data_IF_150386731579
#
_entry.id   IF_150386731579
#
_cell.length_a   1.000
_cell.length_b   1.000
_cell.length_c   1.000
_cell.angle_alpha   90.00
_cell.angle_beta   90.00
_cell.angle_gamma   90.00
#
_symmetry.space_group_name_H-M   'P 1'
#
loop_
_entity.id
_entity.type
_entity.pdbx_description
1 polymer ?
#
# COMPACT_ATOMS: atom_id res chain seq x y z
N UNK A 1 -4.50 9.41 -19.29
CA UNK A 1 -3.15 9.04 -18.60
C UNK A 1 -3.65 7.76 -17.67
N UNK A 2 -2.95 6.59 -17.64
CA UNK A 2 -3.29 5.90 -17.19
C UNK A 2 -3.57 5.55 -15.45
N UNK A 3 -4.12 5.11 -14.47
CA UNK A 3 -4.17 5.44 -12.98
C UNK A 3 -2.68 5.05 -12.78
N UNK A 4 -2.13 5.66 -11.60
CA UNK A 4 -1.06 5.47 -11.07
C UNK A 4 -1.69 5.08 -9.58
N UNK A 5 -1.37 3.86 -9.10
CA UNK A 5 -1.38 2.99 -7.89
C UNK A 5 -0.48 2.92 -7.07
N UNK A 6 -0.83 3.85 -5.86
CA UNK A 6 0.13 3.85 -4.76
C UNK A 6 0.23 3.01 -3.60
N UNK A 7 0.87 2.00 -3.51
CA UNK A 7 0.39 0.72 -2.12
C UNK A 7 1.53 1.13 -1.15
N UNK A 8 0.27 1.52 0.40
CA UNK A 8 1.23 1.11 1.32
C UNK A 8 2.25 -0.75 1.07
N UNK A 9 3.10 -0.38 2.48
CA UNK A 9 3.33 -1.92 2.20
C UNK A 9 3.26 -2.93 3.31
N UNK A 10 3.48 -2.57 4.28
CA UNK A 10 3.23 -3.44 5.85
C UNK A 10 1.89 -3.29 5.82
N UNK A 11 0.74 -4.18 6.22
CA UNK A 11 -0.39 -3.64 6.98
C UNK A 11 -1.47 -3.50 5.09
N UNK A 12 -0.90 -3.20 4.13
CA UNK A 12 -1.63 -3.08 2.94
C UNK A 12 -1.28 -4.24 2.09
N UNK A 13 0.17 -4.94 1.63
CA UNK A 13 0.51 -5.79 0.82
C UNK A 13 1.06 -7.03 1.30
N UNK A 14 1.14 -6.88 2.28
CA UNK A 14 1.93 -7.92 3.28
C UNK A 14 1.94 -7.86 4.82
N UNK A 15 2.02 -8.85 5.61
CA UNK A 15 2.83 -8.63 7.02
C UNK A 15 3.97 -8.94 6.80
N UNK A 16 4.91 -8.33 8.08
CA UNK A 16 6.22 -8.62 8.46
C UNK A 16 6.60 -7.92 10.13
N UNK A 17 7.05 -9.44 10.76
CA UNK A 17 7.18 -9.77 11.87
C UNK A 17 8.45 -10.09 12.29
N UNK A 18 8.84 -9.35 13.47
CA UNK A 18 10.15 -10.28 13.49
C UNK A 18 9.91 -11.61 14.22
N UNK A 19 11.32 -12.34 14.22
CA UNK A 19 11.21 -14.12 14.03
C UNK A 19 10.58 -14.17 15.50
N UNK A 20 11.34 -13.43 16.06
CA UNK A 20 11.09 -13.80 17.44
C UNK A 20 9.66 -13.31 18.40
N UNK A 21 9.02 -12.13 17.27
CA UNK A 21 7.54 -11.96 17.93
C UNK A 21 6.88 -12.61 16.81
N UNK A 22 6.71 -13.30 16.18
CA UNK A 22 5.47 -14.30 15.81
C UNK A 22 4.38 -14.62 16.70
N UNK A 23 2.89 -14.33 16.68
CA UNK A 23 2.32 -14.93 17.74
C UNK A 23 1.89 -16.25 17.15
N UNK A 24 1.29 -17.11 18.32
CA UNK A 24 1.20 -18.46 18.31
C UNK A 24 -0.31 -18.27 17.46
N UNK A 25 -0.15 -19.46 16.42
CA UNK A 25 -1.28 -19.24 15.30
C UNK A 25 -1.06 -18.63 13.69
N UNK A 26 -0.04 -17.72 14.09
CA UNK A 26 -0.18 -17.12 12.20
C UNK A 26 0.14 -18.30 11.58
N UNK A 27 -0.64 -18.38 10.20
CA UNK A 27 -0.40 -19.08 8.87
C UNK A 27 0.65 -19.53 8.38
N UNK A 28 0.59 -20.48 8.31
CA UNK A 28 1.60 -21.64 7.26
C UNK A 28 2.42 -20.35 5.57
N UNK A 29 3.49 -20.11 5.36
CA UNK A 29 3.58 -19.86 3.98
C UNK A 29 4.42 -18.41 4.12
N UNK A 30 4.70 -17.82 5.42
CA UNK A 30 5.83 -17.21 5.48
C UNK A 30 6.91 -17.59 5.01
N UNK A 31 7.44 -16.08 4.30
CA UNK A 31 9.16 -16.33 3.61
C UNK A 31 10.07 -15.79 4.70
N UNK A 32 11.27 -15.83 5.26
CA UNK A 32 12.00 -15.49 5.94
C UNK A 32 12.77 -14.37 4.83
N UNK A 33 12.74 -12.97 5.38
CA UNK A 33 14.00 -12.59 5.22
C UNK A 33 14.37 -11.56 6.28
N UNK A 34 16.11 -11.84 6.35
CA UNK A 34 16.71 -11.54 7.41
C UNK A 34 15.96 -12.03 8.58
N UNK A 35 16.07 -11.32 9.09
CA UNK A 35 15.32 -11.81 11.34
C UNK A 35 14.11 -11.82 11.47
N UNK A 36 13.51 -11.43 10.10
CA UNK A 36 12.02 -10.86 9.71
C UNK A 36 11.10 -12.29 9.36
N UNK A 37 9.75 -13.01 9.46
CA UNK A 37 8.60 -13.47 8.84
C UNK A 37 8.29 -12.70 8.17
N UNK A 38 7.45 -13.11 6.60
CA UNK A 38 7.06 -12.00 5.96
C UNK A 38 6.45 -12.82 5.27
N UNK A 39 5.14 -12.66 5.31
CA UNK A 39 3.51 -12.81 4.63
C UNK A 39 3.06 -12.15 3.83
N UNK A 40 3.02 -12.96 2.24
CA UNK A 40 1.76 -12.15 1.15
C UNK A 40 0.39 -11.71 2.36
N UNK A 41 -0.26 -10.73 1.67
CA UNK A 41 -1.36 -10.85 1.68
C UNK A 41 -2.53 -11.60 1.11
N UNK A 42 -3.43 -12.42 1.24
CA UNK A 42 -3.66 -13.66 0.02
C UNK A 42 -4.59 -12.43 -0.75
N UNK A 43 -4.26 -13.16 -1.95
CA UNK A 43 -4.89 -12.64 -3.28
C UNK A 43 -3.90 -11.03 -3.65
N UNK A 44 -3.06 -10.47 -3.18
CA UNK A 44 -2.49 -9.62 -3.06
C UNK A 44 -1.57 -9.88 -4.51
N UNK A 45 -0.64 -10.63 -4.78
CA UNK A 45 -0.09 -11.20 -5.93
C UNK A 45 -0.64 -10.86 -7.40
N UNK A 46 -1.92 -11.74 -7.14
CA UNK A 46 -2.80 -11.87 -8.16
C UNK A 46 -3.84 -10.82 -8.57
N UNK A 47 -3.84 -10.27 -7.58
CA UNK A 47 -4.84 -8.93 -7.99
C UNK A 47 -3.64 -7.22 -8.82
N UNK A 48 -2.21 -7.74 -7.82
CA UNK A 48 -1.46 -6.85 -8.84
C UNK A 48 -1.06 -7.02 -9.76
N UNK A 49 -0.75 -8.58 -10.43
CA UNK A 49 -0.83 -8.87 -11.35
C UNK A 49 -1.57 -8.56 -12.73
N UNK A 50 -3.05 -8.39 -12.41
CA UNK A 50 -4.20 -8.26 -12.95
C UNK A 50 -4.25 -6.83 -13.01
N UNK A 51 -4.08 -5.29 -12.09
CA UNK A 51 -4.10 -4.43 -12.07
C UNK A 51 -3.17 -3.62 -13.44
N UNK A 52 -1.45 -4.17 -13.27
CA UNK A 52 -0.73 -4.07 -13.99
C UNK A 52 -0.83 -3.99 -15.73
N UNK A 53 -1.38 -4.38 -15.78
CA UNK A 53 -2.81 -4.34 -17.29
C UNK A 53 -3.01 -3.52 -17.52
N UNK A 54 -4.05 -2.53 -16.61
CA UNK A 54 -4.74 -1.31 -17.35
C UNK A 54 -3.92 -0.03 -15.83
N UNK A 55 -3.57 -0.22 -15.13
CA UNK A 55 -2.97 0.71 -13.89
C UNK A 55 -1.12 0.68 -13.74
N UNK A 56 -0.62 1.99 -13.60
CA UNK A 56 1.02 2.38 -13.30
C UNK A 56 1.01 1.65 -11.57
N UNK A 57 1.82 0.73 -11.43
CA UNK A 57 1.66 0.62 -10.02
C UNK A 57 3.15 1.03 -9.39
N UNK A 58 3.02 1.43 -8.02
CA UNK A 58 4.09 1.82 -7.36
C UNK A 58 3.81 1.74 -5.45
N UNK A 59 4.70 1.43 -5.16
CA UNK A 59 5.00 1.35 -3.64
C UNK A 59 5.34 2.06 -2.43
N UNK A 60 4.97 2.36 -1.68
CA UNK A 60 5.41 3.51 -1.08
C UNK A 60 5.38 3.27 0.71
N UNK A 61 6.32 2.58 1.34
CA UNK A 61 6.56 1.72 2.40
C UNK A 61 7.05 3.24 3.67
N UNK A 62 6.66 2.39 5.04
CA UNK A 62 6.44 3.74 5.73
C UNK A 62 8.11 2.94 6.98
N UNK A 63 8.83 2.04 6.25
CA UNK A 63 9.70 1.16 6.57
C UNK A 63 10.95 1.96 5.72
N UNK A 64 11.82 1.85 6.38
CA UNK A 64 13.53 2.16 5.66
C UNK A 64 13.95 1.43 4.55
N UNK A 65 14.71 1.92 3.99
CA UNK A 65 14.80 1.49 2.70
C UNK A 65 15.73 0.12 2.78
N UNK A 66 16.89 0.10 3.91
CA UNK A 66 17.72 -1.28 4.45
C UNK A 66 16.09 -2.27 5.08
N UNK A 67 15.22 -1.92 4.94
CA UNK A 67 14.25 -2.97 5.21
C UNK A 67 12.87 -3.28 4.11
N UNK A 68 13.05 -2.16 3.28
CA UNK A 68 12.13 -2.39 2.46
C UNK A 68 12.64 -3.17 1.08
N UNK A 69 14.04 -2.39 0.39
CA UNK A 69 14.56 -3.37 -0.12
C UNK A 69 14.98 -4.64 -0.17
N UNK A 70 15.53 -5.64 0.76
CA UNK A 70 15.31 -6.85 0.25
C UNK A 70 13.50 -7.41 0.62
N UNK A 71 12.69 -6.83 1.14
CA UNK A 71 11.61 -7.37 1.47
C UNK A 71 10.86 -7.14 -0.36
N UNK A 72 11.24 -6.44 -1.02
CA UNK A 72 10.61 -6.54 -2.10
C UNK A 72 11.03 -7.35 -3.11
N UNK A 73 12.55 -7.66 -2.82
CA UNK A 73 13.35 -8.55 -3.43
C UNK A 73 13.09 -9.83 -3.33
N UNK A 74 12.24 -10.18 -2.12
CA UNK A 74 12.33 -11.29 -1.91
C UNK A 74 10.62 -12.16 -2.23
N UNK A 75 9.85 -10.76 -1.53
CA UNK A 75 8.37 -10.85 -2.48
C UNK A 75 7.81 -10.82 -3.90
N UNK A 76 8.46 -9.80 -4.55
CA UNK A 76 8.08 -9.31 -5.39
C UNK A 76 8.69 -9.61 -6.76
N UNK A 77 10.01 -9.71 -6.92
CA UNK A 77 11.05 -10.20 -8.36
C UNK A 77 11.42 -11.70 -8.36
N UNK A 78 11.39 -12.70 -6.90
CA UNK A 78 11.19 -13.99 -7.80
C UNK A 78 10.15 -14.79 -8.12
N UNK A 79 8.66 -14.02 -8.33
CA UNK A 79 7.99 -14.73 -9.19
C UNK A 79 8.21 -15.14 -10.25
N UNK A 80 7.35 -16.11 -10.81
CA UNK A 80 7.74 -16.27 -12.41
C UNK A 80 6.81 -15.26 -12.87
N UNK A 81 5.85 -14.68 -12.39
CA UNK A 81 5.32 -13.31 -13.28
C UNK A 81 5.61 -12.45 -12.38
N UNK A 82 6.35 -11.17 -12.49
CA UNK A 82 7.34 -9.84 -12.08
C UNK A 82 5.90 -8.80 -12.13
N UNK A 83 5.64 -8.12 -11.17
CA UNK A 83 4.71 -7.22 -11.07
C UNK A 83 5.88 -5.94 -11.34
N UNK A 84 5.48 -4.90 -12.15
CA UNK A 84 6.66 -3.83 -12.90
C UNK A 84 5.80 -2.56 -12.12
N UNK A 85 6.76 -2.15 -11.17
CA UNK A 85 6.36 -1.27 -10.08
C UNK A 85 7.45 -0.13 -10.59
N UNK A 86 6.28 1.39 -11.02
CA UNK A 86 7.08 2.50 -11.33
C UNK A 86 8.03 3.35 -10.20
N UNK A 87 7.77 2.70 -8.93
CA UNK A 87 8.95 3.22 -8.15
C UNK A 87 8.58 2.52 -6.53
N UNK A 88 9.66 2.30 -6.04
CA UNK A 88 9.42 1.52 -4.60
C UNK A 88 10.14 2.86 -3.67
N UNK A 89 9.02 3.56 -2.93
CA UNK A 89 9.53 4.64 -2.00
C UNK A 89 9.72 3.85 -0.58
N UNK A 90 10.62 4.55 0.38
CA UNK A 90 10.67 3.67 1.42
C UNK A 90 10.61 5.38 2.53
N UNK A 91 10.71 4.86 3.70
CA UNK A 91 10.31 6.07 4.47
C UNK A 91 11.35 7.34 4.76
N UNK A 92 12.39 7.17 3.84
CA UNK A 92 13.34 8.54 3.27
C UNK A 92 12.85 9.21 2.60
N UNK A 93 11.85 8.55 1.70
CA UNK A 93 10.74 9.81 0.95
C UNK A 93 9.19 10.11 1.56
N UNK A 94 9.09 9.94 2.97
CA UNK A 94 8.12 10.57 3.77
C UNK A 94 8.50 11.50 4.47
N UNK A 95 7.42 12.24 4.88
CA UNK A 95 7.56 13.74 5.54
C UNK A 95 6.99 13.19 6.63
N UNK A 96 8.39 13.73 7.78
CA UNK A 96 7.70 13.93 9.86
C UNK A 96 6.21 14.51 9.65
N UNK A 97 5.58 13.72 10.02
CA UNK A 97 3.84 13.97 11.30
C UNK A 97 4.01 14.76 12.38
N UNK A 98 5.12 16.14 12.18
CA UNK A 98 5.27 16.96 13.52
C UNK A 98 4.30 16.82 14.09
N UNK A 99 2.95 17.39 13.77
CA UNK A 99 1.49 17.05 15.08
C UNK A 99 1.20 16.00 15.25
N UNK A 100 1.76 14.75 15.16
CA UNK A 100 1.30 13.71 15.58
C UNK A 100 2.38 13.58 16.36
N UNK A 101 4.08 13.60 16.57
CA UNK A 101 5.06 13.11 17.15
C UNK A 101 5.13 14.42 18.10
N UNK A 102 4.57 15.76 18.10
CA UNK A 102 4.51 16.60 19.54
C UNK A 102 3.72 15.81 20.37
N UNK A 103 2.47 15.42 19.93
CA UNK A 103 1.08 14.65 20.94
C UNK A 103 1.70 13.81 21.12
N UNK A 104 3.39 12.78 20.33
CA UNK A 104 3.20 11.15 20.83
C UNK A 104 2.49 10.95 22.51
N UNK A 105 1.76 9.79 22.41
CA UNK A 105 1.49 9.05 23.60
C UNK A 105 1.86 7.79 23.82
N UNK A 106 2.43 7.56 22.22
CA UNK A 106 3.03 5.93 21.83
C UNK A 106 4.62 6.27 21.50
N UNK A 107 5.23 5.11 21.56
CA UNK A 107 6.66 4.94 20.72
C UNK A 107 6.55 4.89 18.90
N UNK A 108 5.08 4.75 18.33
CA UNK A 108 4.98 4.37 17.31
C UNK A 108 4.25 6.13 16.32
N UNK A 109 3.95 6.66 17.47
CA UNK A 109 3.48 8.18 17.08
C UNK A 109 4.73 9.35 17.02
N UNK A 110 5.97 8.87 17.92
CA UNK A 110 6.99 9.34 17.97
C UNK A 110 8.15 9.46 16.71
N UNK A 111 7.49 8.33 15.74
CA UNK A 111 8.19 8.05 14.64
C UNK A 111 6.92 8.15 13.30
N UNK A 112 5.91 8.82 13.64
CA UNK A 112 5.27 9.22 12.80
C UNK A 112 5.49 9.75 11.80
N UNK A 113 4.59 9.67 10.29
CA UNK A 113 4.78 10.06 8.98
C UNK A 113 4.12 10.23 8.03
N UNK A 114 4.13 10.70 7.13
CA UNK A 114 2.69 11.03 5.93
C UNK A 114 3.47 11.22 4.38
N UNK A 115 2.89 10.69 4.12
CA UNK A 115 2.74 10.30 2.59
C UNK A 115 2.37 11.73 1.34
N UNK A 116 3.45 12.27 1.11
CA UNK A 116 2.92 13.31 0.63
C UNK A 116 2.65 13.49 -1.02
N UNK A 117 1.41 13.39 -2.06
CA UNK A 117 1.53 12.92 -3.29
C UNK A 117 2.28 14.33 -4.14
N UNK A 118 2.12 15.48 -3.42
CA UNK A 118 2.84 16.64 -4.17
C UNK A 118 4.41 16.13 -4.66
N UNK A 119 5.19 15.39 -3.85
CA UNK A 119 6.47 14.98 -4.11
C UNK A 119 6.40 13.94 -5.26
N UNK A 120 5.42 12.74 -5.71
CA UNK A 120 5.20 11.92 -6.69
C UNK A 120 5.08 12.40 -7.95
N UNK A 121 4.10 14.12 -7.93
CA UNK A 121 3.29 14.62 -8.92
C UNK A 121 4.81 15.39 -9.39
N UNK A 122 5.59 15.62 -8.43
CA UNK A 122 6.98 16.57 -9.04
C UNK A 122 8.25 15.95 -8.91
N UNK A 123 8.14 14.46 -8.77
CA UNK A 123 9.24 13.38 -9.29
C UNK A 123 9.17 12.82 -10.37
N UNK A 124 8.11 12.64 -10.57
CA UNK A 124 7.18 11.35 -11.64
C UNK A 124 5.92 12.26 -12.56
N UNK A 125 6.12 13.58 -12.88
CA UNK A 125 5.40 14.65 -13.87
C UNK A 125 4.83 13.60 -15.01
N UNK A 126 5.70 12.79 -15.58
CA UNK A 126 5.03 12.39 -16.87
C UNK A 126 4.04 11.21 -16.75
N UNK A 127 3.72 10.68 -15.31
CA UNK A 127 2.78 9.35 -14.76
C UNK A 127 1.76 10.08 -13.56
N UNK A 128 2.20 10.96 -13.40
CA UNK A 128 1.39 11.06 -12.02
C UNK A 128 0.59 12.68 -11.59
N UNK A 129 -0.11 12.83 -11.75
CA UNK A 129 -1.17 14.27 -11.63
C UNK A 129 -2.31 13.92 -10.35
N UNK A 130 -3.09 15.03 -9.95
CA UNK A 130 -3.40 14.84 -9.26
C UNK A 130 -4.80 13.90 -9.51
N UNK A 131 -5.33 13.83 -10.85
CA UNK A 131 -6.38 13.14 -11.24
C UNK A 131 -6.16 11.92 -11.43
N UNK A 132 -5.12 11.14 -11.62
CA UNK A 132 -5.25 9.99 -11.93
C UNK A 132 -4.05 8.93 -10.98
N UNK A 133 -3.80 9.67 -9.54
CA UNK A 133 -3.15 9.25 -8.58
C UNK A 133 -4.64 8.60 -7.06
N UNK A 134 -3.95 7.44 -7.08
CA UNK A 134 -4.27 6.93 -5.74
C UNK A 134 -3.05 6.38 -5.20
N UNK A 135 -3.67 6.91 -3.74
CA UNK A 135 -3.22 5.96 -2.97
C UNK A 135 -4.12 5.35 -2.01
N UNK A 136 -3.04 4.07 -1.79
CA UNK A 136 -3.79 2.69 -1.18
C UNK A 136 -2.71 2.51 -0.13
N UNK A 137 -2.95 2.61 1.06
CA UNK A 137 -2.91 2.30 2.81
C UNK A 137 -4.22 2.01 3.63
N UNK A 138 -3.64 0.79 3.97
CA UNK A 138 -4.42 0.83 5.29
C UNK A 138 -4.21 1.69 6.95
N UNK A 139 -3.56 2.65 6.68
CA UNK A 139 -3.57 3.72 7.97
C UNK A 139 -3.99 5.00 7.01
N UNK A 140 -4.87 5.38 7.58
CA UNK A 140 -5.61 6.54 7.04
C UNK A 140 -4.57 7.98 7.16
N UNK A 141 -4.12 8.14 8.47
CA UNK A 141 -3.07 9.02 9.17
C UNK A 141 -1.85 9.04 8.46
N UNK A 142 -1.60 8.58 7.45
CA UNK A 142 -0.66 7.99 5.99
C UNK A 142 -1.27 9.21 5.18
N UNK A 143 -1.98 9.45 4.68
CA UNK A 143 -2.98 9.61 3.33
C UNK A 143 -3.36 11.02 3.92
N UNK A 144 -3.10 11.86 5.03
CA UNK A 144 -3.93 12.97 5.41
C UNK A 144 -3.39 14.00 5.03
N UNK A 145 -2.62 14.06 4.07
CA UNK A 145 -2.19 15.41 3.17
C UNK A 145 -3.27 15.20 1.72
N UNK A 146 -3.92 13.90 1.45
CA UNK A 146 -3.82 13.69 0.41
C UNK A 146 -5.41 13.31 0.26
N UNK A 147 -6.81 13.68 0.86
CA UNK A 147 -8.19 13.15 1.08
C UNK A 147 -8.69 12.81 -0.20
N UNK A 148 -8.22 13.62 -0.82
CA UNK A 148 -8.89 13.28 -2.07
C UNK A 148 -8.49 11.96 -2.92
N UNK A 149 -7.49 11.96 -2.50
CA UNK A 149 -6.91 10.64 -3.75
C UNK A 149 -6.51 9.33 -2.65
N UNK A 150 -6.88 9.27 -1.36
CA UNK A 150 -7.20 8.40 -0.52
C UNK A 150 -7.83 7.13 -0.77
N UNK A 151 -7.63 5.95 -1.03
CA UNK A 151 -8.66 4.37 -0.55
C UNK A 151 -7.87 4.26 0.61
N UNK A 152 -8.65 4.22 1.24
CA UNK A 152 -8.64 2.95 2.59
C UNK A 152 -8.78 1.63 2.27
N UNK A 153 -8.04 0.82 2.53
CA UNK A 153 -7.79 -0.66 2.65
C UNK A 153 -7.93 -1.26 4.09
N UNK A 154 -8.30 -2.52 4.30
CA UNK A 154 -8.50 -3.10 5.66
C UNK A 154 -7.18 -3.33 6.06
N UNK A 155 -6.61 -3.26 7.34
CA UNK A 155 -5.54 -3.91 7.65
C UNK A 155 -4.80 -5.11 7.70
N UNK A 156 -4.03 -5.77 6.81
CA UNK A 156 -3.52 -7.21 7.53
C UNK A 156 -1.97 -7.15 8.26
N UNK A 157 -2.06 -6.35 8.98
CA UNK A 157 -1.62 -6.53 9.90
C UNK A 157 -2.09 -7.67 11.13
N UNK A 158 -0.54 -8.46 11.42
CA UNK A 158 -0.63 -9.45 12.55
C UNK A 158 -1.85 -10.62 11.46
N UNK A 159 -2.28 -10.10 10.49
CA UNK A 159 -3.03 -11.28 9.46
C UNK A 159 -4.56 -11.45 10.42
N UNK A 160 -5.01 -10.79 11.04
CA UNK A 160 -5.89 -10.80 11.80
C UNK A 160 -6.78 -10.36 10.80
N UNK A 161 -6.98 -10.82 9.16
CA UNK A 161 -7.72 -11.01 8.16
C UNK A 161 -9.37 -11.33 8.73
N UNK A 162 -10.25 -9.40 8.60
CA UNK A 162 -11.17 -10.27 9.08
C UNK A 162 -12.19 -10.69 7.48
N UNK A 163 -11.70 -10.33 6.59
CA UNK A 163 -12.45 -10.24 5.37
C UNK A 163 -11.08 -11.06 3.90
N UNK A 164 -10.80 -11.86 3.85
CA UNK A 164 -10.30 -12.77 2.68
C UNK A 164 -10.28 -12.29 1.37
N UNK A 165 -11.58 -11.36 1.17
CA UNK A 165 -11.69 -10.81 -0.22
C UNK A 165 -11.66 -9.00 -0.49
N UNK A 166 -10.90 -9.04 0.39
CA UNK A 166 -10.05 -7.03 0.37
C UNK A 166 -9.43 -6.95 -0.69
N UNK A 167 -8.45 -7.82 -1.09
CA UNK A 167 -7.75 -7.57 -2.28
C UNK A 167 -8.69 -7.82 -3.74
N UNK A 168 -9.17 -8.89 -3.96
CA UNK A 168 -10.35 -9.08 -5.08
C UNK A 168 -11.41 -8.08 -5.23
N UNK A 169 -11.93 -7.31 -4.04
CA UNK A 169 -12.95 -6.30 -3.89
C UNK A 169 -12.08 -5.01 -4.71
N UNK A 170 -10.93 -4.93 -3.53
CA UNK A 170 -10.30 -4.04 -4.53
C UNK A 170 -10.01 -3.89 -6.00
N UNK A 171 -9.79 -4.96 -6.79
CA UNK A 171 -9.60 -5.34 -8.16
C UNK A 171 -10.64 -4.94 -8.80
N UNK A 172 -12.11 -5.26 -8.34
CA UNK A 172 -13.23 -5.03 -8.58
C UNK A 172 -13.74 -3.50 -8.76
N UNK A 173 -13.71 -2.94 -7.48
CA UNK A 173 -13.30 -1.48 -7.43
C UNK A 173 -12.36 -0.93 -8.41
N UNK A 174 -11.23 -1.18 -8.92
CA UNK A 174 -10.31 -0.33 -9.57
C UNK A 174 -10.76 -1.10 -10.91
N UNK A 175 -11.26 -1.95 -11.18
CA UNK A 175 -11.66 -2.72 -12.32
C UNK A 175 -13.26 -1.64 -12.82
N UNK A 176 -14.25 -1.93 -12.43
CA UNK A 176 -15.29 -1.80 -12.46
C UNK A 176 -15.70 0.10 -12.53
N UNK A 177 -14.98 0.36 -11.38
CA UNK A 177 -15.04 1.89 -10.93
C UNK A 177 -14.62 2.81 -11.56
N UNK A 178 -13.08 2.72 -11.22
CA UNK A 178 -11.71 3.78 -11.37
C UNK A 178 -11.55 3.53 -12.70
N UNK A 179 -11.23 2.60 -13.92
CA UNK A 179 -10.84 2.73 -15.15
C UNK A 179 -12.32 3.21 -16.02
N UNK A 180 -13.75 3.35 -15.01
CA UNK A 180 -14.79 3.72 -15.61
C UNK A 180 -14.27 5.38 -15.89
N UNK A 181 -13.85 6.15 -14.39
CA UNK A 181 -13.86 7.42 -14.28
C UNK A 181 -12.38 8.04 -15.06
N UNK A 182 -12.80 8.52 -16.76
CA UNK A 182 -11.55 8.65 -17.06
C UNK A 182 -10.98 9.98 -17.54
N UNK A 183 -11.54 11.29 -16.36
CA UNK A 183 -11.32 12.72 -15.53
C UNK A 183 -10.28 12.69 -14.58
N UNK A 184 -11.27 12.08 -13.80
CA UNK A 184 -10.83 12.06 -12.27
C UNK A 184 -11.07 11.35 -10.82
N UNK A 185 -9.99 10.82 -11.02
CA UNK A 185 -10.32 9.50 -9.94
C UNK A 185 -10.63 10.37 -8.66
N UNK A 186 -10.52 11.28 -8.46
CA UNK A 186 -11.08 12.18 -7.04
C UNK A 186 -12.35 12.17 -6.98
N UNK A 187 -13.07 11.95 -7.75
CA UNK A 187 -14.33 11.90 -7.90
C UNK A 187 -14.88 10.45 -7.21
N UNK A 188 -14.27 9.83 -7.43
CA UNK A 188 -14.44 8.57 -6.77
C UNK A 188 -13.88 8.40 -4.89
N UNK A 189 -13.32 9.44 -4.70
CA UNK A 189 -11.91 9.44 -3.44
C UNK A 189 -12.79 10.11 -2.53
N UNK A 190 -12.56 10.72 -1.28
CA UNK A 190 -12.13 9.41 -0.70
C UNK A 190 -13.03 8.21 -0.83
N UNK A 191 -12.53 6.46 -0.41
CA UNK A 191 -13.46 5.96 -0.50
C UNK A 191 -12.58 5.02 0.48
N UNK A 192 -13.18 3.91 1.50
CA UNK A 192 -13.03 3.05 1.63
C UNK A 192 -13.09 1.61 0.58
N UNK A 193 -12.54 0.80 0.31
CA UNK A 193 -13.28 -0.44 -0.06
C UNK A 193 -14.48 -1.15 -0.20
N UNK A 194 -15.05 -0.98 -0.72
CA UNK A 194 -16.48 -1.52 -0.24
C UNK A 194 -16.73 -2.77 0.05
N UNK A 195 -16.89 -3.78 0.97
CA UNK A 195 -17.41 -5.01 1.15
C UNK A 195 -18.72 -5.41 1.94
N UNK A 196 -19.74 -5.68 0.86
CA UNK A 196 -21.15 -6.07 1.09
C UNK A 196 -21.90 -5.29 0.19
N UNK A 197 -22.65 -6.05 -0.34
CA UNK A 197 -24.02 -5.94 -1.26
C UNK A 197 -23.95 -5.04 -2.38
N UNK A 198 -24.05 -5.71 -3.35
CA UNK A 198 -24.74 -6.10 -4.16
C UNK A 198 -26.14 -6.79 -4.24
#
# INVERSE_FOLDING_TARGET
MRPLLVFGLRGTLLERIHASRVPSGMPGGAITVGMSRVWLRPSAMETLLALQQHCTLAVWSSTTARNTTPLMEAVFSQHAQKVNFAFVWSREHTTADEFRRVSATSRDDQHATVKDLREVYRRFPEIATPQNTVLIDDTPSKGKLNASNFLWLETCEELKIENPNVMPALRRFVEEHLLAEREDVRRLLPARVPWGQQ
#
